data_IF_669282259966
#
_entry.id   IF_669282259966
#
_cell.length_a   1.000
_cell.length_b   1.000
_cell.length_c   1.000
_cell.angle_alpha   90.00
_cell.angle_beta   90.00
_cell.angle_gamma   90.00
#
_symmetry.space_group_name_H-M   'P 1'
#
loop_
_entity.id
_entity.type
_entity.pdbx_description
1 polymer ?
#
# COMPACT_ATOMS: atom_id res chain seq x y z
N UNK A 1 0.77 30.33 -10.30
CA UNK A 1 -0.70 31.33 -9.61
C UNK A 1 -1.43 30.34 -10.84
N UNK A 2 -2.77 29.92 -10.38
CA UNK A 2 -3.73 29.30 -10.57
C UNK A 2 -4.47 30.12 -11.31
N UNK A 3 -5.22 30.14 -12.62
CA UNK A 3 -6.28 31.21 -12.67
C UNK A 3 -7.53 30.81 -12.49
N UNK A 4 -7.55 29.43 -11.86
CA UNK A 4 -9.35 29.13 -11.48
C UNK A 4 -9.37 28.87 -9.84
N UNK A 5 -8.48 29.82 -9.10
CA UNK A 5 -8.44 29.27 -7.31
C UNK A 5 -9.85 29.66 -6.77
N UNK A 6 -10.25 28.60 -6.39
CA UNK A 6 -10.81 28.11 -5.11
C UNK A 6 -10.54 26.91 -4.55
N UNK A 7 -10.63 26.47 -3.10
CA UNK A 7 -10.89 25.43 -2.90
C UNK A 7 -11.84 24.44 -3.25
N UNK A 8 -13.09 25.07 -3.36
CA UNK A 8 -14.50 24.24 -3.61
C UNK A 8 -14.86 23.65 -5.18
N UNK A 9 -13.97 23.79 -6.36
CA UNK A 9 -14.70 23.20 -7.27
C UNK A 9 -12.92 21.60 -7.94
N UNK A 10 -14.04 21.13 -8.36
CA UNK A 10 -12.98 19.29 -9.06
C UNK A 10 -13.22 19.26 -10.32
N UNK A 11 -12.55 19.24 -11.20
CA UNK A 11 -12.61 18.84 -12.65
C UNK A 11 -12.98 17.62 -13.06
N UNK A 12 -13.99 17.07 -13.72
CA UNK A 12 -14.16 15.77 -13.77
C UNK A 12 -14.54 16.02 -15.69
N UNK A 13 -14.30 15.36 -16.31
CA UNK A 13 -14.06 15.22 -17.64
C UNK A 13 -14.41 16.85 -18.41
N UNK A 14 -13.03 17.34 -18.20
CA UNK A 14 -13.03 18.63 -18.61
C UNK A 14 -13.71 19.40 -17.97
N UNK A 15 -15.26 19.38 -17.06
CA UNK A 15 -16.48 20.24 -17.00
C UNK A 15 -15.90 20.51 -14.99
N UNK A 16 -15.87 21.98 -14.85
CA UNK A 16 -15.59 22.34 -13.24
C UNK A 16 -16.85 21.73 -12.64
N UNK A 17 -17.07 21.06 -12.09
CA UNK A 17 -17.90 20.85 -11.03
C UNK A 17 -17.81 21.11 -9.29
N UNK A 18 -18.75 22.48 -8.72
CA UNK A 18 -18.72 22.35 -7.62
C UNK A 18 -18.62 21.88 -6.40
N UNK A 19 -17.96 22.04 -5.78
CA UNK A 19 -18.23 20.32 -4.17
C UNK A 19 -19.02 21.54 -3.55
N UNK A 20 -19.74 20.25 -2.58
CA UNK A 20 -20.54 21.03 -1.53
C UNK A 20 -19.74 21.53 -0.27
N UNK A 21 -20.32 22.86 0.46
CA UNK A 21 -19.46 22.92 1.33
C UNK A 21 -20.07 22.58 2.47
N UNK A 22 -19.49 21.74 3.73
CA UNK A 22 -20.37 21.20 4.94
C UNK A 22 -20.32 22.28 6.15
N UNK A 23 -21.63 22.31 6.73
CA UNK A 23 -21.53 23.09 7.60
C UNK A 23 -20.87 22.29 8.94
N UNK A 24 -19.86 22.35 9.77
CA UNK A 24 -18.95 21.34 10.89
C UNK A 24 -18.80 20.33 9.98
N UNK A 25 -18.03 19.31 10.72
CA UNK A 25 -17.13 18.57 10.46
C UNK A 25 -17.78 17.54 8.96
N UNK A 26 -17.23 17.28 7.51
CA UNK A 26 -17.76 16.82 6.79
C UNK A 26 -17.50 15.54 7.04
N UNK A 27 -16.36 14.73 7.58
CA UNK A 27 -16.28 13.59 8.12
C UNK A 27 -16.83 12.99 9.78
N UNK A 28 -17.72 13.34 10.03
CA UNK A 28 -18.96 13.10 10.60
C UNK A 28 -19.55 11.92 10.50
N UNK A 29 -20.12 12.36 9.19
CA UNK A 29 -20.50 10.71 9.07
C UNK A 29 -22.22 10.70 9.12
N UNK A 30 -22.77 11.80 9.50
CA UNK A 30 -23.92 12.29 10.19
C UNK A 30 -25.36 12.63 8.43
N UNK A 31 -26.16 11.43 8.65
CA UNK A 31 -27.31 11.67 8.04
C UNK A 31 -28.04 12.93 8.12
N UNK A 32 -27.49 13.74 9.04
CA UNK A 32 -28.08 15.20 8.86
C UNK A 32 -27.22 16.48 8.93
N UNK A 33 -26.26 15.96 8.26
CA UNK A 33 -24.79 16.70 7.94
C UNK A 33 -25.96 17.62 6.61
N UNK A 34 -25.30 19.03 7.41
CA UNK A 34 -26.28 20.16 6.35
C UNK A 34 -25.25 21.05 5.45
N UNK A 35 -25.34 21.52 4.61
CA UNK A 35 -24.81 22.07 3.79
C UNK A 35 -24.84 23.88 3.48
N UNK A 36 -24.01 24.71 3.26
CA UNK A 36 -24.32 25.68 2.85
C UNK A 36 -25.45 25.82 1.43
N UNK A 37 -26.21 26.70 1.64
CA UNK A 37 -26.91 26.94 0.65
C UNK A 37 -26.55 27.17 -0.48
N UNK A 38 -26.46 27.29 -1.59
CA UNK A 38 -25.90 27.76 -3.14
C UNK A 38 -26.78 29.72 -2.68
N UNK A 39 -25.10 30.17 -3.55
CA UNK A 39 -25.78 31.35 -4.04
C UNK A 39 -26.35 31.65 -4.82
N UNK A 40 -27.65 32.20 -5.14
CA UNK A 40 -28.54 32.49 -6.63
C UNK A 40 -27.87 32.70 -7.70
N UNK A 41 -27.78 32.23 -8.30
CA UNK A 41 -27.28 33.28 -10.22
C UNK A 41 -28.17 34.18 -10.43
N UNK A 42 -27.08 35.29 -10.19
CA UNK A 42 -27.64 36.67 -10.29
C UNK A 42 -28.75 36.64 -11.96
N UNK A 43 -29.87 36.94 -12.23
CA UNK A 43 -30.50 36.72 -13.55
C UNK A 43 -30.00 37.55 -14.26
N UNK A 44 -29.04 38.15 -14.22
CA UNK A 44 -28.14 38.78 -15.69
C UNK A 44 -26.94 37.63 -16.20
N UNK A 45 -26.99 36.92 -15.66
CA UNK A 45 -25.99 36.05 -16.11
C UNK A 45 -26.62 35.15 -16.79
N UNK A 46 -28.18 34.90 -17.18
CA UNK A 46 -29.39 33.73 -17.56
C UNK A 46 -30.32 34.18 -18.13
N UNK A 47 -29.57 34.14 -19.71
CA UNK A 47 -30.86 34.74 -20.61
C UNK A 47 -31.52 33.49 -21.26
N UNK A 48 -31.45 32.46 -21.25
CA UNK A 48 -32.15 30.55 -21.27
C UNK A 48 -32.23 30.13 -20.16
N UNK A 49 -33.32 28.96 -20.30
CA UNK A 49 -33.60 28.35 -19.24
C UNK A 49 -32.05 26.99 -19.25
N UNK A 50 -31.77 27.04 -17.72
CA UNK A 50 -30.48 25.91 -17.98
C UNK A 50 -30.54 24.65 -18.10
N UNK A 51 -31.86 24.09 -18.49
CA UNK A 51 -32.33 22.97 -18.55
C UNK A 51 -32.71 22.85 -20.39
N UNK A 52 -33.69 23.73 -21.02
CA UNK A 52 -34.32 23.13 -21.87
C UNK A 52 -33.91 24.58 -23.07
N UNK A 53 -32.77 25.23 -22.60
CA UNK A 53 -32.37 26.33 -23.44
C UNK A 53 -33.26 27.57 -24.30
N UNK A 54 -34.59 27.39 -23.74
CA UNK A 54 -35.43 28.90 -24.62
C UNK A 54 -34.98 29.92 -23.70
N UNK A 55 -34.67 30.76 -24.61
CA UNK A 55 -34.75 32.19 -23.77
C UNK A 55 -36.00 32.71 -23.17
N UNK A 56 -35.74 33.50 -22.17
CA UNK A 56 -36.71 34.17 -21.46
C UNK A 56 -37.57 35.09 -22.03
N UNK A 57 -38.19 35.66 -21.25
CA UNK A 57 -39.00 36.33 -22.39
C UNK A 57 -39.97 37.58 -20.90
N UNK A 58 -41.04 38.46 -21.47
CA UNK A 58 -42.07 38.80 -20.18
C UNK A 58 -42.45 37.66 -20.14
N UNK A 59 -43.46 36.59 -20.76
CA UNK A 59 -44.02 36.15 -20.42
C UNK A 59 -43.09 34.50 -20.34
N UNK A 60 -42.11 34.05 -20.38
CA UNK A 60 -41.10 33.00 -19.34
C UNK A 60 -40.41 33.80 -18.35
N UNK A 61 -41.13 33.72 -17.00
CA UNK A 61 -40.17 34.37 -16.18
C UNK A 61 -39.05 33.11 -15.92
N UNK A 62 -38.27 33.62 -14.72
CA UNK A 62 -37.20 33.15 -14.21
C UNK A 62 -37.47 32.45 -12.92
N UNK A 63 -36.57 31.18 -13.19
CA UNK A 63 -37.20 30.65 -11.88
C UNK A 63 -35.62 29.71 -10.90
N UNK A 64 -35.06 30.48 -9.89
CA UNK A 64 -34.51 29.99 -8.68
C UNK A 64 -34.68 28.24 -8.28
N UNK A 65 -33.49 27.05 -8.64
CA UNK A 65 -33.39 26.31 -8.24
C UNK A 65 -32.99 26.71 -6.69
N UNK A 66 -33.78 25.92 -5.63
CA UNK A 66 -32.99 26.19 -4.32
C UNK A 66 -32.41 25.31 -3.98
N UNK A 67 -32.04 23.77 -4.22
CA UNK A 67 -30.77 23.10 -4.35
C UNK A 67 -29.56 23.48 -5.18
N UNK A 68 -29.55 24.46 -6.35
CA UNK A 68 -28.30 24.19 -7.50
C UNK A 68 -28.17 26.06 -7.51
N UNK A 69 -28.63 27.32 -7.15
CA UNK A 69 -29.11 28.10 -7.20
C UNK A 69 -29.13 28.67 -9.21
N UNK A 70 -28.89 27.84 -9.92
CA UNK A 70 -29.07 28.02 -11.18
C UNK A 70 -30.76 28.66 -11.53
N UNK A 71 -31.44 29.08 -12.82
CA UNK A 71 -31.76 30.02 -13.34
C UNK A 71 -32.66 28.99 -14.30
N UNK A 72 -34.07 28.83 -14.12
CA UNK A 72 -34.72 27.76 -14.82
C UNK A 72 -36.46 28.35 -15.44
N UNK A 73 -37.19 27.75 -16.72
CA UNK A 73 -38.46 28.40 -16.71
C UNK A 73 -39.41 27.41 -15.62
N UNK A 74 -40.88 27.53 -15.49
CA UNK A 74 -41.47 27.09 -14.85
C UNK A 74 -41.95 25.47 -15.39
N UNK A 75 -41.51 25.09 -16.19
CA UNK A 75 -41.52 24.01 -16.85
C UNK A 75 -40.40 23.15 -16.24
N UNK A 76 -39.20 23.61 -16.22
CA UNK A 76 -38.57 22.85 -15.86
C UNK A 76 -37.95 22.91 -14.25
N UNK A 77 -38.29 24.02 -13.29
CA UNK A 77 -38.45 23.77 -12.13
C UNK A 77 -40.11 24.33 -11.38
N UNK A 78 -41.02 23.21 -11.58
CA UNK A 78 -41.71 23.29 -11.02
C UNK A 78 -42.36 22.41 -10.08
N UNK A 79 -41.80 21.13 -9.70
CA UNK A 79 -42.16 20.41 -8.58
C UNK A 79 -41.64 21.37 -7.15
N UNK A 80 -42.00 20.93 -5.59
CA UNK A 80 -41.40 21.43 -4.77
C UNK A 80 -41.11 20.17 -4.16
N UNK A 81 -39.52 19.99 -3.29
CA UNK A 81 -39.01 19.26 -2.40
C UNK A 81 -38.80 19.41 -0.90
N UNK A 82 -39.00 18.96 0.06
CA UNK A 82 -38.13 19.38 1.28
C UNK A 82 -36.12 19.29 1.32
N UNK A 83 -35.64 20.11 1.47
CA UNK A 83 -34.11 20.32 0.97
C UNK A 83 -33.72 20.41 2.73
N UNK A 84 -33.63 18.88 3.54
CA UNK A 84 -33.17 18.92 5.15
C UNK A 84 -31.65 19.23 4.93
N UNK A 85 -31.19 18.92 3.68
CA UNK A 85 -29.43 18.53 3.67
C UNK A 85 -28.91 20.41 3.70
N UNK A 86 -30.11 21.24 3.51
CA UNK A 86 -29.71 22.94 4.18
C UNK A 86 -30.53 22.98 5.30
N UNK A 87 -31.15 22.57 6.03
CA UNK A 87 -32.32 22.57 7.23
C UNK A 87 -33.46 23.13 7.13
N UNK A 88 -33.47 23.36 5.68
CA UNK A 88 -35.37 23.11 5.51
C UNK A 88 -36.02 22.22 5.00
N UNK A 89 -37.01 21.90 5.80
CA UNK A 89 -37.92 20.53 6.04
C UNK A 89 -39.02 21.13 5.27
N UNK A 90 -39.50 22.55 4.72
CA UNK A 90 -40.82 22.52 3.82
C UNK A 90 -40.25 22.35 2.65
N UNK A 91 -41.54 22.24 1.66
CA UNK A 91 -41.19 22.13 0.04
C UNK A 91 -40.54 23.20 -0.80
N UNK A 92 -39.37 23.18 -1.32
CA UNK A 92 -38.82 24.48 -2.15
C UNK A 92 -38.99 23.70 -3.53
N UNK A 93 -38.92 24.61 -4.47
CA UNK A 93 -38.59 24.64 -5.65
C UNK A 93 -37.62 24.11 -6.14
N UNK A 94 -37.46 22.89 -7.00
CA UNK A 94 -36.01 22.36 -7.25
C UNK A 94 -36.28 22.43 -8.62
N UNK A 95 -35.04 22.16 -9.66
CA UNK A 95 -35.26 21.67 -11.13
C UNK A 95 -34.69 20.17 -11.20
N UNK A 96 -35.78 19.73 -12.49
CA UNK A 96 -35.22 18.74 -12.62
C UNK A 96 -34.68 17.54 -12.24
N UNK A 97 -33.29 18.42 -12.89
CA UNK A 97 -31.74 17.02 -12.33
C UNK A 97 -31.66 17.41 -10.81
N UNK A 98 -31.70 18.25 -10.16
CA UNK A 98 -31.84 18.32 -8.52
C UNK A 98 -32.87 17.37 -7.99
N UNK A 99 -34.35 17.76 -9.12
CA UNK A 99 -35.14 16.72 -7.98
C UNK A 99 -34.90 15.30 -7.74
N UNK A 100 -34.36 14.43 -8.99
CA UNK A 100 -34.00 13.31 -8.98
C UNK A 100 -33.14 12.74 -7.45
N UNK A 101 -31.98 13.98 -7.47
CA UNK A 101 -30.92 13.13 -6.36
C UNK A 101 -31.67 13.68 -4.92
N UNK A 102 -32.63 14.59 -4.84
CA UNK A 102 -32.59 15.27 -3.58
C UNK A 102 -33.96 14.28 -3.07
N UNK A 103 -34.35 13.48 -4.25
CA UNK A 103 -35.84 12.08 -3.73
C UNK A 103 -34.82 11.23 -3.13
N UNK A 104 -34.12 11.19 -3.68
CA UNK A 104 -32.83 9.74 -3.29
C UNK A 104 -32.21 10.32 -2.25
N UNK A 105 -31.77 11.34 -1.91
CA UNK A 105 -31.60 11.66 -0.94
C UNK A 105 -31.98 11.89 0.40
N UNK A 106 -33.50 12.11 0.12
CA UNK A 106 -34.45 11.76 1.58
C UNK A 106 -34.86 10.54 1.72
N UNK A 107 -34.88 9.76 0.89
CA UNK A 107 -35.48 7.98 0.92
C UNK A 107 -33.92 7.62 1.89
N UNK A 108 -33.22 8.24 1.75
CA UNK A 108 -31.91 7.49 2.89
C UNK A 108 -32.35 7.89 4.24
N UNK A 109 -32.82 9.06 4.27
CA UNK A 109 -33.30 9.29 5.46
C UNK A 109 -34.15 8.60 6.01
N UNK A 110 -35.33 7.82 5.37
CA UNK A 110 -36.37 7.16 5.88
C UNK A 110 -35.70 6.09 6.94
N UNK A 111 -36.65 5.61 7.73
CA UNK A 111 -36.62 4.42 8.58
C UNK A 111 -36.82 2.91 7.96
N UNK A 112 -37.20 2.78 6.69
CA UNK A 112 -37.08 1.65 5.95
C UNK A 112 -35.82 1.83 5.83
N UNK A 113 -35.72 0.15 5.37
CA UNK A 113 -34.66 -0.36 4.68
C UNK A 113 -34.09 -0.66 3.20
N UNK A 114 -35.35 -0.39 2.88
CA UNK A 114 -35.54 -0.82 1.26
C UNK A 114 -35.66 0.54 0.64
N UNK A 115 -36.38 1.65 1.25
CA UNK A 115 -35.86 2.73 0.99
C UNK A 115 -34.30 3.24 0.48
N UNK A 116 -34.37 2.81 1.80
CA UNK A 116 -32.76 3.34 1.80
C UNK A 116 -31.77 2.42 1.21
N UNK A 117 -31.88 1.43 0.44
CA UNK A 117 -31.23 0.19 -0.32
C UNK A 117 -31.55 0.94 -1.88
N UNK A 118 -32.89 1.33 -1.86
CA UNK A 118 -33.44 2.27 -3.26
C UNK A 118 -32.05 3.70 -3.37
N UNK A 119 -32.37 4.03 -2.46
CA UNK A 119 -31.52 5.40 -2.08
C UNK A 119 -30.19 5.41 -3.13
N UNK A 120 -29.36 4.10 -2.22
CA UNK A 120 -28.09 4.15 -2.25
C UNK A 120 -27.80 3.46 -3.70
N UNK A 121 -28.80 2.62 -4.19
CA UNK A 121 -28.37 1.85 -6.02
C UNK A 121 -29.12 3.31 -6.82
N UNK A 122 -29.93 3.66 -6.78
CA UNK A 122 -30.57 5.38 -7.21
C UNK A 122 -29.31 6.18 -7.72
N UNK A 123 -28.73 6.41 -6.18
CA UNK A 123 -27.28 7.54 -6.34
C UNK A 123 -26.97 6.51 -7.09
N UNK A 124 -25.84 5.54 -6.94
CA UNK A 124 -24.74 4.84 -7.51
C UNK A 124 -25.03 4.86 -8.86
N UNK A 125 -25.86 4.60 -9.85
CA UNK A 125 -26.28 4.69 -10.85
C UNK A 125 -25.96 5.72 -11.21
N UNK A 126 -26.24 6.89 -11.01
CA UNK A 126 -25.95 8.22 -11.90
C UNK A 126 -24.07 8.53 -11.70
N UNK A 127 -23.52 8.01 -10.95
CA UNK A 127 -22.24 7.60 -10.78
C UNK A 127 -21.11 7.63 -12.17
N UNK A 128 -22.07 6.28 -12.45
CA UNK A 128 -21.54 6.15 -13.78
C UNK A 128 -21.64 6.54 -15.16
N UNK A 129 -21.88 7.83 -15.26
CA UNK A 129 -21.61 9.01 -15.88
C UNK A 129 -21.10 10.17 -15.65
N UNK A 130 -20.65 10.98 -16.31
CA UNK A 130 -19.99 12.02 -16.10
C UNK A 130 -21.26 13.48 -15.24
N UNK A 131 -21.93 13.10 -16.23
CA UNK A 131 -23.41 14.62 -16.10
C UNK A 131 -23.78 13.98 -14.73
N UNK A 132 -24.18 12.73 -14.30
CA UNK A 132 -24.68 12.19 -13.21
C UNK A 132 -23.80 12.29 -11.70
N UNK A 133 -22.50 12.22 -12.22
CA UNK A 133 -21.31 11.99 -11.22
C UNK A 133 -21.36 13.60 -10.91
N UNK A 134 -21.21 14.77 -11.24
CA UNK A 134 -21.10 16.00 -11.08
C UNK A 134 -22.21 16.41 -10.76
N UNK A 135 -23.38 16.07 -10.36
CA UNK A 135 -25.04 16.21 -10.32
C UNK A 135 -25.06 16.04 -8.80
N UNK A 136 -24.46 14.55 -8.60
CA UNK A 136 -24.68 13.63 -7.21
C UNK A 136 -23.67 14.35 -6.11
N UNK A 137 -22.05 15.30 -6.92
CA UNK A 137 -21.66 15.93 -5.96
C UNK A 137 -22.09 17.06 -5.71
N UNK A 138 -22.44 17.88 -6.45
CA UNK A 138 -22.96 19.19 -6.30
C UNK A 138 -24.20 19.45 -5.35
N UNK A 139 -25.00 18.09 -5.47
CA UNK A 139 -25.98 18.25 -4.34
C UNK A 139 -25.67 17.47 -2.71
N UNK A 140 -24.50 17.41 -2.84
CA UNK A 140 -24.22 16.21 -1.56
C UNK A 140 -24.30 14.58 -1.27
N UNK A 141 -24.55 14.22 -2.56
CA UNK A 141 -25.39 13.14 -2.59
C UNK A 141 -24.10 11.72 -2.30
N UNK A 142 -22.70 12.54 -2.57
CA UNK A 142 -21.68 11.54 -1.73
C UNK A 142 -21.27 11.36 -0.18
N UNK A 143 -21.83 12.68 0.66
CA UNK A 143 -21.81 12.39 2.22
C UNK A 143 -23.12 11.45 2.41
N UNK A 144 -24.23 11.30 1.61
CA UNK A 144 -25.30 10.85 1.97
C UNK A 144 -25.08 9.43 1.46
N UNK A 145 -24.41 9.08 0.62
CA UNK A 145 -23.92 7.41 0.60
C UNK A 145 -23.19 6.94 1.12
N UNK A 146 -22.02 7.78 2.01
CA UNK A 146 -21.32 7.38 2.89
C UNK A 146 -22.13 7.35 4.87
N UNK A 147 -22.93 8.17 4.61
CA UNK A 147 -23.53 8.14 5.82
C UNK A 147 -24.46 6.82 6.33
N UNK A 148 -24.70 6.29 4.81
CA UNK A 148 -25.66 5.15 5.14
C UNK A 148 -24.87 3.72 5.79
N UNK A 149 -23.53 4.20 5.60
CA UNK A 149 -22.33 2.88 5.70
C UNK A 149 -22.99 2.70 7.48
N UNK A 150 -23.37 3.91 8.36
CA UNK A 150 -23.17 3.56 9.54
C UNK A 150 -24.30 2.90 9.92
N UNK A 151 -25.40 3.23 9.64
CA UNK A 151 -26.64 2.73 9.96
C UNK A 151 -27.26 1.39 8.56
N UNK A 152 -26.68 1.17 7.63
CA UNK A 152 -27.20 0.02 7.19
C UNK A 152 -26.95 -1.25 7.37
N UNK A 153 -27.72 -1.86 6.93
CA UNK A 153 -27.61 -3.37 6.57
C UNK A 153 -26.48 -3.99 5.69
N UNK A 154 -26.17 -5.45 5.58
CA UNK A 154 -24.86 -5.79 4.80
C UNK A 154 -25.14 -5.47 3.51
N UNK A 155 -26.89 -5.36 3.12
CA UNK A 155 -26.68 -4.88 1.49
C UNK A 155 -26.63 -3.44 1.28
N UNK A 156 -26.56 -2.62 2.21
CA UNK A 156 -26.89 -1.39 2.06
C UNK A 156 -24.97 -1.10 1.85
N UNK A 157 -24.43 -1.50 3.05
CA UNK A 157 -23.18 -1.50 3.30
C UNK A 157 -22.15 -1.93 2.02
N UNK A 158 -23.00 -3.34 1.12
CA UNK A 158 -22.42 -3.84 0.02
C UNK A 158 -22.03 -2.38 -1.17
N UNK A 159 -23.62 -2.04 -1.38
CA UNK A 159 -23.80 -0.77 -2.18
C UNK A 159 -22.86 0.60 -2.09
N UNK A 160 -23.27 0.57 -0.86
CA UNK A 160 -22.01 1.71 -0.41
C UNK A 160 -20.07 1.39 -0.76
N UNK A 161 -20.21 -0.02 -0.49
CA UNK A 161 -18.86 -0.25 -0.66
C UNK A 161 -18.56 0.02 -2.75
N UNK A 162 -19.40 -0.58 -3.31
CA UNK A 162 -19.27 -0.74 -4.61
C UNK A 162 -19.69 0.86 -5.13
N UNK A 163 -20.23 1.70 -4.80
CA UNK A 163 -20.10 3.21 -5.11
C UNK A 163 -18.95 3.90 -4.64
N UNK A 164 -17.95 3.52 -3.37
CA UNK A 164 -16.96 4.15 -2.91
C UNK A 164 -15.68 4.05 -4.04
N UNK A 165 -16.46 2.73 -4.54
CA UNK A 165 -15.42 2.44 -5.15
C UNK A 165 -15.26 2.76 -6.83
N UNK A 166 -16.66 3.32 -7.20
CA UNK A 166 -16.89 3.61 -8.30
C UNK A 166 -15.96 5.08 -8.58
N UNK A 167 -16.31 5.77 -7.39
CA UNK A 167 -16.03 7.41 -6.71
C UNK A 167 -14.59 7.48 -7.21
N UNK A 168 -13.88 6.04 -6.71
CA UNK A 168 -12.25 6.02 -6.32
C UNK A 168 -11.30 5.74 -8.11
N UNK A 169 -12.23 5.69 -8.52
CA UNK A 169 -11.50 5.40 -10.32
C UNK A 169 -11.11 6.77 -10.83
N UNK A 170 -11.50 7.86 -10.03
CA UNK A 170 -11.30 9.64 -10.66
C UNK A 170 -10.52 9.86 -9.88
N UNK A 171 -9.18 9.96 -9.69
CA UNK A 171 -7.97 10.50 -8.93
C UNK A 171 -8.29 12.15 -8.21
N UNK A 172 -9.21 12.72 -9.28
CA UNK A 172 -9.67 14.43 -8.71
C UNK A 172 -10.61 14.40 -7.66
N UNK A 173 -11.02 13.07 -7.31
CA UNK A 173 -12.16 13.26 -6.16
C UNK A 173 -11.42 12.75 -5.29
N UNK A 174 -10.17 12.31 -5.18
CA UNK A 174 -9.34 11.38 -4.23
C UNK A 174 -9.64 12.37 -2.45
N UNK A 175 -8.98 13.21 -2.40
CA UNK A 175 -9.25 14.47 -1.22
C UNK A 175 -10.55 14.94 -0.62
N UNK A 176 -11.46 14.81 -1.80
CA UNK A 176 -13.07 15.25 -1.13
C UNK A 176 -13.36 14.38 -0.97
N UNK A 177 -13.29 12.65 -1.08
CA UNK A 177 -13.87 11.71 -0.56
C UNK A 177 -13.09 11.55 0.76
N UNK A 178 -11.80 11.57 1.08
CA UNK A 178 -11.18 11.84 1.89
C UNK A 178 -11.68 12.15 3.51
N UNK A 179 -12.20 13.79 2.92
CA UNK A 179 -12.53 14.99 3.72
C UNK A 179 -14.14 14.20 4.18
N UNK A 180 -14.38 14.10 3.33
CA UNK A 180 -15.79 13.32 3.44
C UNK A 180 -16.06 12.27 4.22
N UNK A 181 -14.98 11.33 4.50
CA UNK A 181 -14.85 10.27 5.60
C UNK A 181 -14.96 8.92 5.10
N UNK A 182 -14.55 8.75 3.54
CA UNK A 182 -14.66 7.53 3.12
C UNK A 182 -13.68 6.64 3.84
N UNK A 183 -12.62 7.08 4.22
CA UNK A 183 -11.52 6.15 5.10
C UNK A 183 -11.94 5.46 6.10
N UNK A 184 -12.88 6.29 7.32
CA UNK A 184 -13.56 5.99 7.82
C UNK A 184 -14.57 4.88 7.87
N UNK A 185 -15.46 5.10 6.70
CA UNK A 185 -16.52 3.90 5.64
C UNK A 185 -15.60 2.24 5.63
N UNK A 186 -14.84 2.87 4.93
CA UNK A 186 -13.88 1.74 4.26
C UNK A 186 -13.26 0.81 5.72
N UNK A 187 -12.54 1.77 6.14
CA UNK A 187 -12.18 1.14 7.78
C UNK A 187 -13.21 0.27 8.91
N UNK A 188 -13.96 0.97 8.84
CA UNK A 188 -15.63 -0.31 9.40
C UNK A 188 -16.15 -1.01 9.34
N UNK A 189 -16.04 -1.09 7.47
CA UNK A 189 -16.03 -2.71 6.36
C UNK A 189 -15.28 -3.61 6.65
N UNK A 190 -13.58 -3.11 6.49
CA UNK A 190 -13.06 -4.01 6.64
C UNK A 190 -12.62 -4.15 8.15
N UNK A 191 -12.93 -3.78 9.22
CA UNK A 191 -13.04 -4.12 10.71
C UNK A 191 -14.31 -5.39 11.07
N UNK A 192 -15.49 -5.08 10.11
CA UNK A 192 -16.46 -5.50 10.48
C UNK A 192 -16.28 -7.11 10.24
N UNK A 193 -16.96 -8.20 11.41
CA UNK A 193 -16.86 -9.54 11.31
C UNK A 193 -18.50 -9.79 9.81
N UNK A 194 -17.72 -10.07 9.13
CA UNK A 194 -18.75 -10.19 7.42
C UNK A 194 -18.22 -11.23 6.44
N UNK A 195 -19.21 -12.29 6.44
CA UNK A 195 -18.59 -12.86 5.59
C UNK A 195 -19.32 -12.25 4.00
N UNK A 196 -19.72 -11.22 4.04
CA UNK A 196 -19.50 -10.75 2.94
C UNK A 196 -18.24 -10.34 1.88
N UNK A 197 -17.91 -11.10 0.93
CA UNK A 197 -16.59 -11.16 -0.18
C UNK A 197 -17.03 -9.77 -0.85
N UNK A 198 -17.87 -9.88 -1.05
CA UNK A 198 -18.34 -8.36 -2.01
C UNK A 198 -18.06 -6.93 -1.64
N UNK A 199 -18.55 -7.02 -0.38
CA UNK A 199 -18.26 -6.00 0.64
C UNK A 199 -16.74 -6.00 0.75
N UNK A 200 -16.01 -6.89 1.28
CA UNK A 200 -14.56 -6.55 1.38
C UNK A 200 -13.93 -6.47 -0.52
N UNK A 201 -14.37 -7.28 -1.10
CA UNK A 201 -14.03 -6.68 -2.84
C UNK A 201 -13.92 -5.77 -2.59
N UNK A 202 -14.60 -4.80 -2.92
CA UNK A 202 -14.89 -3.49 -3.37
C UNK A 202 -14.50 -2.23 -2.43
N UNK A 203 -14.39 -2.84 -0.79
CA UNK A 203 -13.75 -1.42 -0.20
C UNK A 203 -12.18 -2.09 0.18
N UNK A 204 -11.55 -3.06 -0.46
CA UNK A 204 -10.09 -3.03 -0.82
C UNK A 204 -9.54 -2.31 -2.53
N UNK A 205 -10.69 -2.96 -3.26
CA UNK A 205 -10.87 -2.35 -4.40
C UNK A 205 -10.60 -0.74 -4.26
N UNK A 206 -11.68 -0.35 -3.86
CA UNK A 206 -11.34 1.71 -3.58
C UNK A 206 -10.24 1.80 -2.94
N UNK A 207 -9.67 1.59 -1.53
CA UNK A 207 -8.57 1.50 -1.28
C UNK A 207 -7.39 1.10 -1.45
N UNK A 208 -7.13 0.42 -2.70
CA UNK A 208 -6.01 0.34 -3.55
C UNK A 208 -6.21 1.42 -4.70
N UNK A 209 -6.75 1.86 -5.06
CA UNK A 209 -7.07 3.41 -5.83
C UNK A 209 -6.60 4.66 -5.20
N UNK A 210 -7.17 4.71 -4.03
CA UNK A 210 -7.22 5.52 -2.56
C UNK A 210 -5.09 5.91 -2.78
N UNK A 211 -4.76 4.54 -2.28
CA UNK A 211 -3.38 4.40 -2.23
C UNK A 211 -3.07 4.55 -3.17
N UNK A 212 -3.18 4.49 -4.47
CA UNK A 212 -2.00 5.29 -5.90
C UNK A 212 -1.29 6.73 -5.43
N UNK A 213 -2.43 7.21 -4.58
CA UNK A 213 -1.88 8.37 -4.66
C UNK A 213 -1.18 8.94 -2.87
N UNK A 214 0.22 9.42 -3.00
CA UNK A 214 0.97 9.21 -2.07
C UNK A 214 0.79 10.01 -0.74
N UNK A 215 -0.31 10.87 -1.14
CA UNK A 215 -0.59 12.07 0.17
C UNK A 215 -1.78 11.44 0.86
N UNK A 216 -2.58 10.97 0.21
CA UNK A 216 -3.93 9.82 0.76
C UNK A 216 -2.71 8.67 1.51
N UNK A 217 -2.07 8.20 1.05
CA UNK A 217 -1.50 6.71 1.85
C UNK A 217 -1.42 7.64 3.29
N UNK A 218 -0.90 9.16 3.68
CA UNK A 218 -0.44 9.83 5.03
C UNK A 218 -1.98 9.26 5.48
N UNK A 219 -3.16 9.67 5.10
CA UNK A 219 -4.68 9.84 5.34
C UNK A 219 -4.69 8.54 6.05
N UNK A 220 -4.58 7.52 5.18
CA UNK A 220 -5.09 5.88 5.22
C UNK A 220 -3.97 5.68 6.56
N UNK A 221 -2.99 6.23 7.07
CA UNK A 221 -1.83 5.39 8.12
C UNK A 221 -2.67 6.11 9.16
N UNK A 222 -3.23 7.56 9.12
CA UNK A 222 -3.74 8.51 9.90
C UNK A 222 -5.15 7.48 10.95
N UNK A 223 -5.95 6.79 9.66
CA UNK A 223 -7.06 6.55 9.95
C UNK A 223 -7.08 5.28 10.66
N UNK A 224 -5.82 4.61 10.80
CA UNK A 224 -5.68 3.51 11.20
C UNK A 224 -6.25 2.51 10.76
N UNK A 225 -5.32 2.25 9.59
CA UNK A 225 -6.44 1.42 8.53
C UNK A 225 -5.31 0.07 8.28
N UNK A 226 -4.24 -0.28 8.69
CA UNK A 226 -3.65 -1.25 8.57
C UNK A 226 -3.88 -2.44 9.90
N UNK A 227 -4.84 -1.84 11.22
CA UNK A 227 -4.94 -3.28 11.81
C UNK A 227 -6.60 -3.49 11.32
N UNK A 228 -7.18 -2.83 10.77
CA UNK A 228 -8.14 -3.20 9.85
C UNK A 228 -8.19 -3.89 8.22
N UNK A 229 -6.86 -4.04 7.88
CA UNK A 229 -5.91 -4.84 6.85
C UNK A 229 -5.89 -6.06 7.34
N UNK A 230 -4.83 -5.69 8.67
CA UNK A 230 -4.34 -7.00 9.25
C UNK A 230 -5.78 -8.34 9.45
N UNK A 231 -6.73 -7.41 10.66
CA UNK A 231 -7.94 -8.17 10.27
C UNK A 231 -8.47 -9.36 9.26
N UNK A 232 -8.36 -8.72 8.11
CA UNK A 232 -8.55 -9.25 7.08
C UNK A 232 -7.68 -9.98 6.40
N UNK A 233 -6.65 -9.85 6.06
CA UNK A 233 -5.59 -11.17 6.17
C UNK A 233 -5.53 -12.13 7.05
N UNK A 234 -5.46 -12.05 8.30
CA UNK A 234 -5.72 -13.07 8.83
C UNK A 234 -6.90 -13.67 9.10
N UNK A 235 -8.32 -13.16 8.68
CA UNK A 235 -9.62 -13.76 9.47
C UNK A 235 -10.07 -14.52 7.77
N UNK A 236 -9.54 -13.84 6.88
CA UNK A 236 -10.06 -14.27 5.15
C UNK A 236 -8.78 -15.40 4.94
N UNK A 237 -9.77 -16.12 3.71
CA UNK A 237 -8.99 -17.09 2.70
C UNK A 237 -9.14 -16.94 1.43
N UNK A 238 -8.19 -17.10 1.03
CA UNK A 238 -7.75 -17.00 -0.56
C UNK A 238 -7.15 -16.11 -0.91
N UNK A 239 -7.96 -15.55 -2.00
CA UNK A 239 -7.67 -13.87 -2.84
C UNK A 239 -8.23 -12.78 -1.92
N UNK A 240 -8.93 -12.85 -1.15
CA UNK A 240 -9.44 -11.71 -0.21
C UNK A 240 -8.34 -11.61 0.76
N UNK A 241 -7.72 -11.99 1.15
CA UNK A 241 -6.64 -12.06 1.86
C UNK A 241 -5.27 -11.58 1.25
N UNK A 242 -5.35 -12.19 0.09
CA UNK A 242 -3.98 -12.00 -0.83
C UNK A 242 -4.16 -10.66 -1.45
N UNK A 243 -5.18 -10.02 -1.44
CA UNK A 243 -5.60 -8.73 -1.99
C UNK A 243 -5.42 -7.64 -0.99
N UNK A 244 -5.91 -7.88 0.26
CA UNK A 244 -5.62 -7.41 1.52
C UNK A 244 -4.03 -7.12 1.87
N UNK A 245 -3.30 -8.31 1.53
CA UNK A 245 -1.69 -7.90 1.34
C UNK A 245 -1.10 -7.12 0.96
N UNK A 246 -1.60 -7.19 -0.49
CA UNK A 246 -1.25 -6.26 -1.86
C UNK A 246 -1.57 -5.04 -1.28
N UNK A 247 -2.26 -4.21 -0.70
CA UNK A 247 -2.81 -3.35 -0.51
C UNK A 247 -2.18 -2.87 0.85
N UNK A 248 -1.34 -3.56 1.96
CA UNK A 248 -0.68 -3.52 2.89
C UNK A 248 0.61 -3.09 2.50
N UNK A 249 0.59 -3.99 1.49
CA UNK A 249 2.47 -3.59 0.46
C UNK A 249 2.44 -2.45 -0.07
N UNK A 250 1.23 -1.36 -0.67
CA UNK A 250 1.79 -0.23 -1.14
C UNK A 250 2.07 0.92 0.41
N UNK A 251 1.44 0.72 1.33
CA UNK A 251 1.85 1.33 2.16
C UNK A 251 3.13 0.78 3.16
N UNK A 252 3.76 -0.59 3.79
CA UNK A 252 4.98 -0.76 4.05
C UNK A 252 5.88 -0.58 3.25
N UNK A 253 5.81 -0.20 1.70
CA UNK A 253 6.99 -0.06 0.53
C UNK A 253 7.58 1.40 0.89
N UNK A 254 7.11 1.97 1.58
CA UNK A 254 7.53 3.61 1.77
C UNK A 254 8.23 3.35 3.18
N UNK A 255 10.25 2.86 3.27
CA UNK A 255 10.66 3.45 4.76
C UNK A 255 10.19 4.44 5.55
N UNK A 256 9.63 6.00 4.69
CA UNK A 256 9.44 7.06 5.96
C UNK A 256 8.40 6.73 6.47
N UNK A 257 7.42 5.61 6.59
CA UNK A 257 6.00 5.47 7.39
C UNK A 257 6.62 4.40 8.47
N UNK A 258 7.88 3.67 8.08
CA UNK A 258 8.26 2.62 9.20
C UNK A 258 7.99 3.01 10.74
N UNK A 259 8.77 4.45 10.90
CA UNK A 259 8.63 4.72 12.57
C UNK A 259 6.99 5.23 12.97
N UNK A 260 6.00 5.64 11.95
CA UNK A 260 4.88 5.66 12.62
C UNK A 260 3.84 4.47 13.01
N UNK A 261 4.45 3.44 11.96
CA UNK A 261 4.11 2.03 11.52
C UNK A 261 4.28 1.17 13.13
N UNK A 262 5.21 1.34 13.35
CA UNK A 262 5.96 0.54 14.65
C UNK A 262 5.45 1.23 16.03
N UNK A 263 5.33 2.59 15.81
CA UNK A 263 4.64 3.40 17.21
C UNK A 263 3.24 3.33 17.48
N UNK A 264 2.47 3.19 16.02
CA UNK A 264 0.92 2.81 15.85
C UNK A 264 0.47 1.16 16.09
N UNK A 265 0.99 0.41 15.32
CA UNK A 265 0.96 -1.33 15.21
C UNK A 265 1.90 -2.06 15.39
N UNK A 266 2.35 -2.11 16.80
CA UNK A 266 3.29 -3.18 17.56
C UNK A 266 2.84 -4.95 17.15
N UNK A 267 1.53 -4.89 16.30
CA UNK A 267 1.22 -6.47 16.51
C UNK A 267 1.61 -6.53 14.81
N UNK A 268 1.94 -6.15 14.33
CA UNK A 268 1.97 -6.07 12.73
C UNK A 268 2.92 -7.54 12.50
N UNK A 269 4.15 -7.36 13.14
CA UNK A 269 4.77 -8.53 12.96
C UNK A 269 4.08 -9.94 13.38
N UNK A 270 3.73 -10.15 14.49
CA UNK A 270 2.63 -11.34 14.85
C UNK A 270 2.12 -11.78 14.41
N UNK A 271 0.99 -10.62 13.64
CA UNK A 271 -0.26 -10.99 12.85
C UNK A 271 0.44 -11.02 11.49
N UNK A 272 1.71 -11.02 10.79
CA UNK A 272 2.26 -11.26 9.58
C UNK A 272 2.47 -12.70 9.95
N UNK A 273 3.19 -13.11 10.65
CA UNK A 273 3.54 -14.17 10.70
C UNK A 273 2.53 -15.86 11.07
N UNK A 274 1.07 -14.89 11.65
CA UNK A 274 0.10 -15.91 12.08
C UNK A 274 -0.28 -16.18 10.50
N UNK A 275 -0.67 -14.95 9.61
CA UNK A 275 -0.91 -15.26 8.37
C UNK A 275 0.32 -16.00 7.03
N UNK A 276 1.64 -16.06 7.35
CA UNK A 276 2.44 -16.72 7.08
C UNK A 276 2.45 -18.28 6.86
N UNK A 277 1.67 -18.75 8.28
CA UNK A 277 1.92 -20.24 8.22
C UNK A 277 0.35 -20.53 7.71
N UNK A 278 -0.37 -20.19 6.76
CA UNK A 278 -1.53 -20.46 6.14
C UNK A 278 -0.38 -21.59 5.03
N UNK A 279 -1.01 -22.39 4.21
CA UNK A 279 -0.39 -23.15 3.10
C UNK A 279 -0.90 -22.18 1.47
N UNK A 280 -1.27 -21.53 1.77
CA UNK A 280 -1.46 -20.28 0.48
C UNK A 280 -0.36 -19.89 -0.14
N UNK A 281 0.19 -20.37 -1.23
CA UNK A 281 1.45 -19.87 -1.62
C UNK A 281 1.26 -18.63 -1.48
N UNK A 282 0.37 -18.04 -2.33
CA UNK A 282 -0.08 -16.35 -2.76
C UNK A 282 0.35 -15.45 -1.45
N UNK A 283 -0.68 -15.98 -0.76
CA UNK A 283 -0.44 -15.15 0.44
C UNK A 283 0.73 -15.24 1.37
N UNK A 284 1.51 -16.47 0.95
CA UNK A 284 3.02 -16.44 1.24
C UNK A 284 3.77 -15.38 0.84
N UNK A 285 4.03 -15.80 -0.29
CA UNK A 285 4.52 -14.37 -1.15
C UNK A 285 4.41 -13.42 -0.91
N UNK A 286 2.96 -12.91 -0.92
CA UNK A 286 2.94 -11.42 -0.26
C UNK A 286 3.27 -11.03 1.03
N UNK A 287 3.22 -11.99 1.93
CA UNK A 287 3.72 -11.50 3.54
C UNK A 287 5.16 -11.44 3.91
N UNK A 288 5.91 -12.67 2.71
CA UNK A 288 7.20 -12.19 3.12
C UNK A 288 7.73 -11.09 2.09
N UNK A 289 7.39 -10.43 0.81
CA UNK A 289 7.52 -9.08 0.59
C UNK A 289 7.48 -8.06 1.50
N UNK A 290 6.36 -8.32 2.46
CA UNK A 290 5.89 -7.46 3.16
C UNK A 290 6.98 -7.43 4.52
N UNK A 291 7.36 -8.33 5.34
CA UNK A 291 8.49 -8.85 5.76
C UNK A 291 9.99 -8.25 5.55
N UNK A 292 10.07 -8.34 3.79
CA UNK A 292 11.60 -7.95 3.07
C UNK A 292 11.27 -6.33 3.32
N UNK A 293 10.17 -5.97 3.18
CA UNK A 293 10.50 -4.50 3.48
C UNK A 293 10.78 -3.78 4.75
N UNK A 294 9.81 -4.68 5.82
CA UNK A 294 10.26 -4.16 7.31
C UNK A 294 11.79 -5.15 7.73
N UNK A 295 12.27 -5.83 7.15
CA UNK A 295 13.50 -6.44 7.67
C UNK A 295 14.85 -5.24 7.15
N UNK A 296 14.77 -4.78 5.79
CA UNK A 296 15.45 -3.53 5.40
C UNK A 296 15.48 -2.37 5.83
N UNK A 297 14.37 -2.08 6.76
CA UNK A 297 13.68 -0.76 7.33
C UNK A 297 14.69 -0.79 8.34
N UNK A 298 13.90 -0.41 10.07
CA UNK A 298 15.01 -0.02 11.27
C UNK A 298 15.51 -1.11 11.91
N UNK A 299 16.00 -1.29 12.78
CA UNK A 299 16.99 -2.34 13.86
C UNK A 299 15.58 -2.78 14.51
N UNK A 300 14.42 -1.69 15.38
CA UNK A 300 13.35 -2.48 15.88
C UNK A 300 12.58 -3.36 15.15
N UNK A 301 12.00 -3.91 13.88
CA UNK A 301 12.07 -4.66 12.81
C UNK A 301 12.72 -6.07 12.72
N UNK A 302 13.56 -5.42 12.05
CA UNK A 302 14.68 -6.90 12.61
C UNK A 302 14.55 -7.64 13.78
N UNK A 303 14.74 -6.80 14.67
CA UNK A 303 14.43 -7.64 16.26
C UNK A 303 13.08 -8.51 16.56
N UNK A 304 12.03 -7.91 15.97
CA UNK A 304 10.68 -7.88 16.03
C UNK A 304 10.85 -9.22 15.46
N UNK A 305 11.10 -9.57 14.03
CA UNK A 305 10.80 -10.39 12.71
C UNK A 305 11.77 -11.53 13.79
N UNK A 306 13.31 -11.73 14.24
CA UNK A 306 13.78 -12.95 14.92
C UNK A 306 13.27 -13.07 15.91
N UNK A 307 12.74 -12.58 16.55
CA UNK A 307 12.11 -12.30 17.73
C UNK A 307 10.58 -13.60 17.74
N UNK A 308 10.07 -13.42 16.39
CA UNK A 308 9.03 -14.10 16.09
C UNK A 308 9.19 -15.29 15.46
N UNK A 309 10.30 -15.27 14.54
CA UNK A 309 10.72 -16.19 13.84
C UNK A 309 11.49 -17.23 15.14
N UNK A 310 12.10 -17.32 15.98
CA UNK A 310 12.55 -17.64 16.94
C UNK A 310 11.66 -18.35 17.75
N UNK A 311 10.80 -17.61 18.33
CA UNK A 311 9.57 -17.90 18.72
C UNK A 311 8.57 -19.14 18.74
N UNK A 312 8.84 -19.21 17.01
CA UNK A 312 7.74 -20.46 16.07
C UNK A 312 8.70 -21.31 15.69
N UNK A 313 9.49 -22.00 16.03
CA UNK A 313 10.61 -22.38 15.48
C UNK A 313 10.87 -22.45 14.18
N UNK A 314 11.03 -20.93 13.74
CA UNK A 314 12.15 -20.97 12.44
C UNK A 314 10.62 -21.34 11.59
N UNK A 315 9.87 -20.57 11.13
CA UNK A 315 9.24 -20.57 9.93
C UNK A 315 10.01 -19.92 8.59
N UNK A 316 10.64 -18.85 9.00
CA UNK A 316 11.36 -18.44 7.76
C UNK A 316 11.70 -19.49 6.86
N UNK A 317 13.15 -20.25 7.69
CA UNK A 317 13.82 -21.49 7.70
C UNK A 317 12.66 -22.86 6.96
N UNK A 318 11.55 -23.16 7.31
CA UNK A 318 10.71 -24.00 6.79
C UNK A 318 10.67 -23.39 4.94
N UNK A 319 10.30 -22.35 5.24
CA UNK A 319 9.82 -21.48 3.74
C UNK A 319 11.19 -21.36 2.50
N UNK A 320 12.23 -21.10 3.45
CA UNK A 320 13.44 -21.95 2.32
C UNK A 320 13.94 -23.25 1.99
N UNK A 321 13.06 -24.23 2.65
CA UNK A 321 13.01 -25.36 1.95
C UNK A 321 11.93 -26.18 0.84
N UNK A 322 10.81 -24.82 0.31
CA UNK A 322 10.02 -24.27 -0.50
C UNK A 322 10.30 -25.05 -1.52
N UNK A 323 9.34 -24.64 -2.62
CA UNK A 323 9.73 -24.89 -4.27
C UNK A 323 9.19 -23.50 -5.11
N UNK A 324 8.44 -22.17 -4.28
CA UNK A 324 8.49 -21.08 -4.61
C UNK A 324 9.41 -20.33 -4.96
N UNK A 325 10.25 -20.17 -6.10
CA UNK A 325 10.78 -19.33 -6.80
C UNK A 325 11.07 -17.96 -6.09
N UNK A 326 10.06 -17.14 -6.03
CA UNK A 326 9.31 -15.87 -5.64
C UNK A 326 9.52 -15.73 -3.94
N UNK A 327 9.15 -16.51 -3.25
CA UNK A 327 8.91 -16.74 -1.74
C UNK A 327 10.38 -17.24 -1.45
N UNK A 328 11.29 -17.78 -2.08
CA UNK A 328 12.49 -18.64 -1.80
C UNK A 328 13.45 -16.88 -1.95
N UNK A 329 13.19 -16.01 -2.72
CA UNK A 329 14.09 -15.03 -2.76
C UNK A 329 14.07 -13.85 -1.75
N UNK A 330 12.27 -13.51 -1.67
CA UNK A 330 12.18 -12.76 -0.60
C UNK A 330 12.65 -13.32 1.16
N UNK A 331 12.51 -14.81 1.13
CA UNK A 331 13.39 -15.12 2.40
C UNK A 331 14.61 -15.22 2.62
N UNK A 332 15.65 -15.39 1.73
CA UNK A 332 16.81 -15.46 1.43
C UNK A 332 17.13 -13.67 1.80
N UNK A 333 16.09 -12.76 0.79
CA UNK A 333 16.15 -11.01 1.59
C UNK A 333 16.55 -11.38 2.81
N UNK A 334 15.08 -11.15 3.37
CA UNK A 334 14.63 -11.39 4.80
C UNK A 334 16.23 -11.68 5.49
N UNK A 335 16.45 -12.62 5.44
CA UNK A 335 17.41 -13.91 6.61
C UNK A 335 18.80 -12.66 5.92
N UNK A 336 18.88 -12.26 5.15
CA UNK A 336 20.46 -11.61 4.33
C UNK A 336 20.29 -10.19 5.25
N UNK A 337 18.79 -9.60 5.35
CA UNK A 337 18.61 -8.66 6.36
C UNK A 337 18.60 -8.82 8.16
N UNK A 338 18.26 -9.72 7.85
CA UNK A 338 18.22 -9.81 10.00
C UNK A 338 20.05 -10.17 10.12
N UNK A 339 21.06 -10.73 8.78
CA UNK A 339 21.97 -10.78 9.61
C UNK A 339 23.13 -9.50 10.32
N UNK A 340 22.43 -8.97 10.10
CA UNK A 340 23.30 -7.52 10.60
C UNK A 340 23.06 -7.39 12.13
N UNK A 341 21.83 -8.10 12.47
CA UNK A 341 21.24 -7.54 14.25
C UNK A 341 20.94 -9.02 14.86
N UNK A 342 21.03 -10.33 13.83
CA UNK A 342 20.73 -11.54 14.58
C UNK A 342 22.03 -11.65 15.87
N UNK A 343 21.73 -12.52 16.91
CA UNK A 343 22.43 -12.80 17.44
C UNK A 343 23.20 -13.97 17.50
N UNK A 344 24.04 -14.50 18.83
CA UNK A 344 25.27 -15.30 18.18
C UNK A 344 24.28 -16.76 18.68
N UNK A 345 23.51 -16.61 19.57
CA UNK A 345 23.01 -18.05 19.95
C UNK A 345 21.96 -18.86 18.75
N UNK A 346 21.50 -17.72 17.30
CA UNK A 346 20.48 -18.11 16.57
C UNK A 346 21.11 -18.32 15.17
N UNK A 347 22.55 -17.62 14.93
CA UNK A 347 22.87 -17.51 13.53
C UNK A 347 23.50 -18.89 13.15
N UNK A 348 23.80 -20.07 13.82
CA UNK A 348 24.25 -20.99 12.97
C UNK A 348 23.05 -21.49 12.01
N UNK A 349 21.43 -21.72 12.93
CA UNK A 349 20.41 -22.16 12.38
C UNK A 349 20.25 -21.07 10.80
N UNK A 350 20.21 -19.80 11.07
CA UNK A 350 20.28 -19.03 10.09
C UNK A 350 21.69 -19.42 8.35
N UNK A 351 22.88 -19.69 9.27
CA UNK A 351 23.48 -20.09 8.25
C UNK A 351 23.45 -21.08 7.42
N UNK A 352 23.20 -22.43 8.41
CA UNK A 352 22.57 -23.70 7.97
C UNK A 352 21.58 -23.77 7.10
N UNK A 353 20.32 -22.42 7.24
CA UNK A 353 19.07 -23.05 6.41
C UNK A 353 19.48 -22.19 4.80
N UNK A 354 20.40 -21.11 4.88
CA UNK A 354 20.47 -20.71 3.82
C UNK A 354 21.58 -21.18 2.88
N UNK A 355 22.73 -21.98 3.69
CA UNK A 355 23.65 -23.15 2.97
C UNK A 355 22.64 -24.52 2.22
N UNK A 356 21.70 -24.84 2.84
CA UNK A 356 20.68 -26.03 2.43
C UNK A 356 20.41 -25.40 1.32
N UNK A 357 19.65 -24.60 0.82
CA UNK A 357 19.09 -23.53 -0.17
C UNK A 357 19.91 -23.65 -1.15
N UNK A 358 21.11 -23.32 -0.85
CA UNK A 358 21.98 -23.11 -1.87
C UNK A 358 22.34 -24.27 -2.33
N UNK A 359 22.42 -25.51 -1.69
CA UNK A 359 22.90 -26.70 -2.28
C UNK A 359 21.39 -27.20 -3.52
N UNK A 360 20.48 -26.58 -3.60
CA UNK A 360 19.73 -27.09 -4.08
C UNK A 360 19.10 -25.66 -5.06
N UNK A 361 19.52 -24.62 -4.95
CA UNK A 361 19.03 -23.38 -5.71
C UNK A 361 19.20 -23.46 -7.17
N UNK A 362 18.38 -23.16 -8.18
CA UNK A 362 18.70 -22.94 -9.43
C UNK A 362 19.92 -21.48 -9.78
N UNK A 363 20.61 -22.75 -10.44
CA UNK A 363 21.95 -21.66 -10.66
C UNK A 363 21.74 -20.95 -11.53
N UNK A 364 20.43 -21.07 -12.27
CA UNK A 364 20.16 -19.75 -13.36
C UNK A 364 19.82 -18.41 -12.70
N UNK A 365 19.23 -18.18 -11.04
CA UNK A 365 18.52 -17.59 -10.46
C UNK A 365 19.40 -17.03 -9.87
N UNK A 366 20.24 -15.90 -10.57
CA UNK A 366 20.91 -14.38 -10.54
C UNK A 366 20.59 -14.26 -9.32
N UNK A 367 19.08 -13.70 -8.53
CA UNK A 367 18.90 -12.66 -7.96
C UNK A 367 18.84 -13.53 -6.15
N UNK A 368 18.15 -15.00 -6.66
CA UNK A 368 17.98 -15.78 -5.58
C UNK A 368 19.92 -16.11 -5.02
N UNK A 369 20.65 -16.24 -5.79
CA UNK A 369 21.96 -16.63 -5.49
C UNK A 369 22.74 -15.35 -4.61
N UNK A 370 22.17 -13.98 -5.30
CA UNK A 370 22.86 -12.77 -5.00
C UNK A 370 22.72 -12.71 -3.56
N UNK A 371 21.09 -13.10 -3.25
CA UNK A 371 20.73 -12.98 -1.85
C UNK A 371 21.22 -14.00 -0.76
N UNK A 372 21.58 -15.21 -1.39
CA UNK A 372 22.18 -16.15 -0.47
C UNK A 372 23.58 -15.60 -0.47
N UNK A 373 24.23 -15.44 -1.22
CA UNK A 373 25.68 -14.66 -0.94
C UNK A 373 25.73 -13.50 -0.16
N UNK A 374 24.96 -12.73 -0.13
CA UNK A 374 24.68 -11.41 0.55
C UNK A 374 24.59 -11.99 2.10
N UNK A 375 23.28 -12.78 2.23
CA UNK A 375 23.47 -13.30 3.75
C UNK A 375 24.07 -13.57 4.63
N UNK A 376 25.02 -14.83 3.37
CA UNK A 376 26.13 -15.54 4.16
C UNK A 376 27.48 -14.55 4.63
N UNK A 377 27.55 -13.83 3.61
CA UNK A 377 28.84 -12.68 3.52
C UNK A 377 28.51 -11.86 4.72
N UNK A 378 27.14 -11.41 5.11
CA UNK A 378 26.80 -10.85 6.20
C UNK A 378 27.25 -11.37 7.48
N UNK A 379 26.92 -12.46 7.46
CA UNK A 379 27.05 -14.02 8.70
C UNK A 379 28.72 -13.60 8.67
N UNK A 380 29.33 -13.93 7.65
CA UNK A 380 30.62 -14.30 7.72
C UNK A 380 31.64 -12.87 8.29
N UNK A 381 31.01 -11.66 8.14
CA UNK A 381 31.57 -10.54 9.19
C UNK A 381 31.95 -10.93 10.52
N UNK A 382 31.20 -11.91 11.39
CA UNK A 382 30.91 -12.02 12.52
C UNK A 382 32.50 -13.56 12.98
N UNK A 383 33.73 -13.39 13.79
CA UNK A 383 34.42 -14.05 14.16
C UNK A 383 34.17 -15.18 14.69
N UNK A 384 32.53 -14.68 15.50
CA UNK A 384 32.22 -15.80 15.84
C UNK A 384 31.22 -17.19 15.12
N UNK A 385 31.19 -16.59 14.08
CA UNK A 385 30.58 -17.68 13.09
C UNK A 385 31.41 -18.25 11.80
N UNK A 386 32.65 -18.17 12.04
CA UNK A 386 33.86 -18.41 11.21
C UNK A 386 34.15 -20.03 11.09
N UNK A 387 34.08 -20.85 12.26
CA UNK A 387 33.81 -22.12 12.03
C UNK A 387 32.75 -22.78 11.32
N UNK A 388 31.16 -22.20 11.68
CA UNK A 388 30.73 -22.88 11.29
C UNK A 388 30.60 -22.44 9.40
N UNK A 389 30.90 -21.08 9.49
CA UNK A 389 31.24 -20.78 7.94
C UNK A 389 32.20 -21.88 7.51
N UNK A 390 33.34 -22.09 8.02
CA UNK A 390 34.24 -22.89 7.31
C UNK A 390 33.85 -24.52 6.84
N UNK A 391 32.83 -24.89 7.53
CA UNK A 391 32.06 -25.78 7.82
C UNK A 391 31.46 -25.93 6.11
N UNK A 392 30.76 -25.24 5.80
CA UNK A 392 30.24 -24.73 4.30
C UNK A 392 30.64 -24.15 3.34
N UNK A 393 32.13 -24.20 3.28
CA UNK A 393 32.35 -23.02 2.61
C UNK A 393 32.74 -23.94 1.01
N UNK A 394 32.86 -25.32 1.51
CA UNK A 394 32.81 -26.41 -0.22
C UNK A 394 31.40 -25.42 -0.66
N UNK A 395 30.20 -25.80 -0.48
CA UNK A 395 29.34 -25.67 -0.81
C UNK A 395 29.31 -24.32 -1.67
N UNK A 396 29.80 -22.76 -0.73
CA UNK A 396 29.63 -21.55 -1.36
C UNK A 396 30.79 -21.41 -2.49
N UNK A 397 31.64 -21.91 -2.16
CA UNK A 397 32.39 -22.33 -3.54
C UNK A 397 32.22 -22.85 -5.10
N UNK A 398 31.57 -24.10 -4.91
CA UNK A 398 30.65 -24.59 -5.74
C UNK A 398 29.34 -24.13 -6.13
N UNK A 399 28.81 -23.41 -5.68
CA UNK A 399 27.70 -22.64 -5.91
C UNK A 399 27.70 -20.92 -6.35
N UNK A 400 28.21 -20.50 -5.63
CA UNK A 400 28.63 -19.20 -5.25
C UNK A 400 29.74 -18.62 -6.31
N UNK A 401 31.06 -18.78 -5.99
CA UNK A 401 31.78 -18.58 -5.97
C UNK A 401 32.74 -19.06 -7.87
N UNK A 402 32.09 -19.95 -8.12
CA UNK A 402 31.84 -20.66 -9.55
C UNK A 402 30.36 -20.58 -10.30
N UNK A 403 29.61 -19.72 -9.99
CA UNK A 403 29.01 -18.97 -10.67
C UNK A 403 28.73 -18.37 -12.01
N UNK A 404 28.26 -18.39 -12.82
CA UNK A 404 28.02 -17.83 -13.91
C UNK A 404 27.99 -16.10 -13.60
N UNK A 405 27.50 -15.78 -12.70
CA UNK A 405 26.97 -14.42 -12.50
C UNK A 405 28.42 -13.97 -11.59
N UNK A 406 28.50 -12.59 -11.89
CA UNK A 406 29.59 -11.72 -11.28
C UNK A 406 29.18 -11.59 -9.47
N UNK A 407 27.63 -11.30 -9.60
CA UNK A 407 27.10 -10.88 -7.47
C UNK A 407 27.57 -11.86 -6.74
N UNK A 408 27.07 -12.93 -6.93
CA UNK A 408 27.16 -14.16 -6.26
C UNK A 408 28.42 -14.53 -6.23
N UNK A 409 29.54 -14.53 -7.31
CA UNK A 409 31.25 -14.39 -7.28
C UNK A 409 32.01 -13.58 -6.08
N UNK A 410 31.67 -11.97 -6.37
CA UNK A 410 31.80 -11.36 -4.88
C UNK A 410 31.65 -11.57 -3.83
N UNK A 411 30.49 -11.86 -3.75
CA UNK A 411 29.62 -12.12 -2.10
C UNK A 411 30.53 -13.16 -1.77
N UNK A 412 30.70 -14.52 -2.46
CA UNK A 412 31.87 -15.01 -2.06
C UNK A 412 33.29 -15.07 -1.66
N UNK A 413 34.08 -14.31 -2.97
CA UNK A 413 35.08 -13.90 -1.97
C UNK A 413 35.36 -12.58 -1.13
N UNK A 414 33.91 -11.87 -0.54
CA UNK A 414 33.67 -11.31 0.94
C UNK A 414 33.57 -12.21 1.60
N UNK A 415 33.34 -13.69 1.84
CA UNK A 415 32.99 -14.63 2.33
C UNK A 415 34.57 -14.90 2.86
N UNK A 416 35.06 -15.46 1.99
CA UNK A 416 36.46 -15.82 1.82
C UNK A 416 37.61 -14.54 2.29
N UNK A 417 37.54 -13.60 2.54
CA UNK A 417 38.35 -12.96 2.71
C UNK A 417 37.91 -12.68 4.45
N UNK A 418 36.95 -12.41 4.54
CA UNK A 418 36.61 -12.80 6.11
C UNK A 418 37.26 -14.04 6.63
N UNK A 419 37.21 -14.76 5.97
CA UNK A 419 37.23 -16.29 6.83
C UNK A 419 38.98 -16.41 6.66
N UNK A 420 39.73 -15.64 5.62
CA UNK A 420 41.37 -15.08 5.90
C UNK A 420 41.82 -14.46 7.05
N UNK A 421 40.62 -13.65 7.70
CA UNK A 421 40.84 -12.64 8.82
C UNK A 421 41.12 -13.41 9.82
N UNK A 422 40.40 -14.17 9.98
CA UNK A 422 40.09 -15.30 11.17
C UNK A 422 40.27 -16.82 11.25
N UNK A 423 40.02 -17.36 10.14
CA UNK A 423 40.44 -18.69 9.99
C UNK A 423 41.48 -19.31 8.91
N UNK A 424 42.33 -18.49 8.68
CA UNK A 424 43.80 -18.19 7.58
C UNK A 424 43.58 -20.27 6.59
N UNK A 425 44.62 -20.59 7.80
CA UNK A 425 44.79 -22.09 7.12
C UNK A 425 43.98 -23.00 6.68
N UNK A 426 42.34 -23.16 7.43
CA UNK A 426 41.83 -24.00 7.55
C UNK A 426 40.99 -22.74 5.96
N UNK A 427 41.33 -22.24 5.54
CA UNK A 427 39.82 -21.32 4.70
C UNK A 427 41.02 -21.65 3.22
N UNK A 428 42.27 -21.49 3.62
CA UNK A 428 43.31 -21.98 2.75
C UNK A 428 43.64 -23.25 1.77
N UNK A 429 43.41 -24.12 2.63
CA UNK A 429 43.64 -25.54 2.08
C UNK A 429 42.12 -25.90 1.89
N UNK A 430 40.66 -25.55 1.77
CA UNK A 430 39.39 -25.73 1.57
C UNK A 430 39.80 -25.22 0.06
N UNK A 431 40.30 -24.13 -0.27
CA UNK A 431 40.40 -23.10 -1.70
C UNK A 431 41.46 -23.85 -2.38
N UNK A 432 42.23 -24.75 -1.87
CA UNK A 432 43.44 -24.62 -2.94
C UNK A 432 43.34 -26.15 -3.20
N UNK A 433 42.04 -26.64 -2.76
CA UNK A 433 41.39 -28.18 -3.04
C UNK A 433 40.49 -27.41 -4.48
N UNK A 434 39.88 -26.33 -4.19
CA UNK A 434 38.37 -26.06 -4.94
C UNK A 434 38.37 -24.36 -4.64
N UNK A 435 38.86 -23.67 -6.48
CA UNK A 435 37.77 -22.39 -6.15
C UNK A 435 39.11 -21.15 -5.96
N UNK A 436 40.25 -21.61 -5.90
CA UNK A 436 41.51 -21.08 -5.78
C UNK A 436 41.80 -19.79 -6.79
N UNK A 437 41.65 -20.59 -8.41
CA UNK A 437 41.30 -19.85 -9.36
C UNK A 437 40.46 -19.02 -9.36
N UNK A 438 39.22 -19.29 -9.73
CA UNK A 438 38.10 -18.41 -9.62
C UNK A 438 37.81 -17.21 -8.54
N UNK A 439 38.59 -17.20 -7.38
CA UNK A 439 39.03 -16.45 -6.07
C UNK A 439 40.11 -15.13 -6.64
N UNK A 440 41.05 -15.65 -7.47
CA UNK A 440 42.13 -15.01 -8.02
C UNK A 440 41.72 -13.92 -8.50
N UNK A 441 40.98 -14.51 -9.54
CA UNK A 441 40.66 -14.17 -10.85
C UNK A 441 39.71 -13.35 -10.56
N UNK A 442 38.55 -13.32 -10.00
CA UNK A 442 37.42 -12.39 -9.50
C UNK A 442 38.24 -11.25 -8.90
N UNK A 443 38.96 -11.81 -7.32
CA UNK A 443 39.26 -10.32 -6.72
C UNK A 443 40.64 -9.62 -7.87
N UNK A 444 41.52 -10.13 -8.50
CA UNK A 444 41.89 -9.41 -9.36
C UNK A 444 41.77 -8.34 -10.79
N UNK A 445 40.38 -9.05 -10.74
CA UNK A 445 39.29 -8.04 -11.62
C UNK A 445 39.02 -6.82 -10.89
N UNK A 446 38.93 -6.74 -9.92
CA UNK A 446 38.41 -5.35 -8.94
C UNK A 446 39.20 -4.19 -9.15
N UNK A 447 38.52 -3.39 -9.65
CA UNK A 447 39.21 -1.90 -10.21
C UNK A 447 40.00 -1.25 -9.18
N UNK A 448 41.23 -0.87 -8.93
CA UNK A 448 42.10 -0.85 -8.47
C UNK A 448 43.16 -1.52 -7.31
N UNK A 449 42.56 -2.72 -7.04
CA UNK A 449 43.21 -3.23 -6.64
C UNK A 449 44.70 -3.74 -6.70
N UNK A 450 45.34 -3.78 -8.02
CA UNK A 450 46.89 -3.81 -8.42
C UNK A 450 47.36 -2.63 -7.86
N UNK A 451 46.82 -1.29 -7.65
CA UNK A 451 47.50 -0.43 -7.47
C UNK A 451 47.62 -0.51 -5.67
N UNK A 452 46.28 -0.53 -5.33
CA UNK A 452 46.23 -0.74 -3.77
C UNK A 452 47.55 -1.59 -3.25
N UNK A 453 47.45 -2.93 -3.56
CA UNK A 453 48.61 -4.32 -3.46
C UNK A 453 50.04 -3.48 -4.08
N UNK A 454 50.06 -2.94 -4.95
CA UNK A 454 51.52 -2.40 -4.78
C UNK A 454 51.95 -1.55 -4.21
N UNK A 455 51.28 0.00 -3.91
CA UNK A 455 50.84 0.82 -2.65
C UNK A 455 51.35 -0.17 -1.14
N UNK A 456 50.91 -1.17 -0.76
CA UNK A 456 50.97 -1.21 0.32
C UNK A 456 51.97 -2.07 0.13
N UNK A 457 52.72 -3.07 -0.62
CA UNK A 457 53.95 -3.28 -0.93
C UNK A 457 54.97 -2.30 -0.55
N UNK A 458 54.85 -1.42 -1.55
CA UNK A 458 56.04 -0.57 -1.17
C UNK A 458 56.30 0.54 0.15
N UNK A 459 55.48 0.46 1.09
CA UNK A 459 55.45 0.49 2.65
C UNK A 459 56.23 -0.24 3.23
N UNK A 460 56.29 -1.60 2.95
CA UNK A 460 57.00 -2.69 3.48
C UNK A 460 58.26 -2.71 2.87
N UNK A 461 58.63 -2.65 1.68
CA UNK A 461 59.81 -2.77 0.90
C UNK A 461 59.99 -1.16 -0.15
N UNK A 462 60.87 -0.67 0.25
CA UNK A 462 61.20 0.99 -0.76
C UNK A 462 61.74 0.21 -2.18
N UNK A 463 60.95 0.92 -3.26
CA UNK A 463 61.84 0.87 -4.63
C UNK A 463 63.44 1.14 -5.08
N UNK A 464 63.74 2.27 -3.83
CA UNK A 464 65.27 2.07 -4.15
C UNK A 464 65.67 1.64 -2.90
N UNK A 465 66.75 0.71 -3.30
CA UNK A 465 67.72 0.03 -1.90
C UNK A 465 68.53 1.61 -1.46
N UNK A 466 68.64 2.27 -0.88
CA UNK A 466 69.46 3.09 -0.73
C UNK A 466 70.74 2.37 0.30
N UNK A 467 71.53 1.93 -0.66
CA UNK A 467 73.29 1.58 -0.26
C UNK A 467 73.12 2.70 1.01
N UNK A 468 73.16 2.26 2.43
CA UNK A 468 73.50 3.51 3.15
C UNK A 468 75.20 2.68 3.14
N UNK A 469 76.05 3.25 2.69
CA UNK A 469 77.66 3.34 3.27
C UNK A 469 77.71 3.94 4.29
#
# INVERSE_FOLDING_TARGET
>A
MNPFGSSDNVTIDGTAVKLPVAIGNPAALSPSATFQKPNWMPDTEADSCLNCDIKFSQFRRKHHCRNCGKIFCSKCCLEKIPLPHFGINEPEKVCKNCKLIVELMNKAKSSDMDQKYEAVIGLSSLLKNSAGLSKVIECGGINTILSMAINGNNKIKSAVASAVHCLAQSMMLNSFLVEAGCLKVLKNFLSSECNCTELLSDSLSALNLLCMDSDIRIEVLKEGMIEALLNVVVSSSGITSVFASRVLQLLVCNFEYHDFILQNHRRIIPELFAALLNEDYQLQACITKILMHFSAGSVPFREMIIQEDVSRDFPLLFLLKGSSQGVLVHVACIVANLAVSVNQNYVHHYITGMCELLTFANQENEELLAQIGRGLANFAESPSSSLHMIHHLPTIISNLLKSSFEVPKVHACRIVVYLFSSELPSALDILSQSGLDEFIETVFDLPGLTDILNGLFLRKVSRLSVCQK
#
